data_IF_198325046289
#
_entry.id   IF_198325046289
#
_cell.length_a   1.000
_cell.length_b   1.000
_cell.length_c   1.000
_cell.angle_alpha   90.00
_cell.angle_beta   90.00
_cell.angle_gamma   90.00
#
_symmetry.space_group_name_H-M   'P 1'
#
loop_
_entity.id
_entity.type
_entity.pdbx_description
1 polymer ?
#
# COMPACT_ATOMS: atom_id res chain seq x y z
N UNK A 1 -11.76 -9.40 35.13
CA UNK A 1 -11.82 -7.76 34.28
C UNK A 1 -13.11 -7.82 33.47
N UNK A 2 -13.82 -7.15 33.42
CA UNK A 2 -15.09 -7.11 32.65
C UNK A 2 -14.64 -6.97 30.62
N UNK A 3 -15.79 -6.86 29.74
CA UNK A 3 -16.33 -6.49 28.61
C UNK A 3 -16.77 -5.44 28.54
N UNK A 4 -16.37 -4.51 27.44
CA UNK A 4 -16.91 -3.34 27.32
C UNK A 4 -17.84 -3.59 25.93
N UNK A 5 -18.65 -3.61 25.44
CA UNK A 5 -19.39 -3.10 24.19
C UNK A 5 -19.97 -1.50 23.78
N UNK A 6 -19.01 -0.64 22.74
CA UNK A 6 -19.33 -0.18 21.92
C UNK A 6 -20.07 -0.31 20.65
N UNK A 7 -21.25 0.89 20.65
CA UNK A 7 -21.91 0.84 19.15
C UNK A 7 -20.76 1.81 18.33
N UNK A 8 -20.90 1.34 17.07
CA UNK A 8 -20.22 1.95 16.16
C UNK A 8 -20.76 2.29 14.81
N UNK A 9 -22.44 1.99 15.28
CA UNK A 9 -23.21 2.83 14.05
C UNK A 9 -23.23 3.70 13.17
N UNK A 10 -22.97 4.79 14.13
CA UNK A 10 -22.86 6.10 13.55
C UNK A 10 -21.80 6.68 12.81
N UNK A 11 -20.80 5.50 13.02
CA UNK A 11 -19.24 6.24 12.36
C UNK A 11 -19.24 5.92 10.71
N UNK A 12 -19.85 6.84 10.12
CA UNK A 12 -20.58 6.91 8.49
C UNK A 12 -19.40 6.94 7.71
N UNK A 13 -17.71 7.53 8.08
CA UNK A 13 -16.69 7.80 7.65
C UNK A 13 -15.72 6.67 8.02
N UNK A 14 -14.12 6.67 7.32
CA UNK A 14 -13.39 5.80 8.09
C UNK A 14 -12.87 6.64 8.74
N UNK A 15 -12.21 6.20 9.87
CA UNK A 15 -12.02 6.71 11.02
C UNK A 15 -10.96 5.86 12.01
N UNK A 16 -10.04 6.85 12.46
CA UNK A 16 -8.85 6.60 13.95
C UNK A 16 -9.54 6.47 15.16
N UNK A 17 -9.85 5.48 16.00
CA UNK A 17 -10.41 6.09 17.43
C UNK A 17 -9.49 5.32 18.48
N UNK A 18 -9.39 6.04 19.52
CA UNK A 18 -8.81 5.55 20.84
C UNK A 18 -9.36 4.74 21.55
N UNK A 19 -9.13 3.78 21.80
CA UNK A 19 -9.72 3.55 23.44
C UNK A 19 -8.40 3.82 24.29
N UNK A 20 -8.84 4.41 25.69
CA UNK A 20 -7.92 4.83 26.68
C UNK A 20 -8.65 3.97 28.22
N UNK A 21 -8.07 3.43 28.75
CA UNK A 21 -8.38 2.72 29.58
C UNK A 21 -7.61 3.51 31.11
N UNK A 22 -8.40 3.76 32.08
CA UNK A 22 -8.02 4.72 32.84
C UNK A 22 -7.90 4.09 34.51
N UNK A 23 -6.75 3.45 35.25
CA UNK A 23 -6.78 2.65 36.61
C UNK A 23 -6.16 3.87 37.73
N UNK A 24 -6.93 4.54 38.35
CA UNK A 24 -5.91 5.35 39.42
C UNK A 24 -5.70 6.47 38.93
N UNK A 25 -4.35 6.78 39.12
CA UNK A 25 -3.51 7.25 38.01
C UNK A 25 -2.70 6.82 36.41
N UNK A 26 -2.91 6.01 36.72
CA UNK A 26 -2.54 5.12 35.33
C UNK A 26 -3.32 5.31 33.87
N UNK A 27 -2.64 5.76 33.05
CA UNK A 27 -3.33 5.30 31.61
C UNK A 27 -2.97 4.95 30.26
N UNK A 28 -3.72 4.18 30.18
CA UNK A 28 -3.00 3.22 28.64
C UNK A 28 -3.80 3.98 27.38
N UNK A 29 -3.20 3.56 26.49
CA UNK A 29 -4.47 3.62 25.04
C UNK A 29 -3.95 2.86 23.98
N UNK A 30 -4.95 2.52 22.94
CA UNK A 30 -5.29 1.75 22.42
C UNK A 30 -5.61 2.55 20.97
N UNK A 31 -5.01 2.76 20.12
CA UNK A 31 -5.59 2.85 18.56
C UNK A 31 -5.94 1.86 17.87
N UNK A 32 -7.31 1.83 17.33
CA UNK A 32 -7.62 1.01 16.35
C UNK A 32 -8.36 1.60 15.35
N UNK A 33 -8.97 1.08 14.09
CA UNK A 33 -9.66 2.05 12.81
C UNK A 33 -11.06 0.95 12.68
N UNK A 34 -12.19 1.98 11.99
CA UNK A 34 -13.46 1.77 12.13
C UNK A 34 -13.57 1.72 10.56
N UNK A 35 -13.92 1.14 9.64
CA UNK A 35 -14.29 1.07 8.38
C UNK A 35 -16.15 1.20 8.18
N UNK A 36 -16.82 1.88 7.61
CA UNK A 36 -17.94 1.30 7.18
C UNK A 36 -18.38 0.43 6.39
N UNK A 37 -19.37 -0.12 6.97
CA UNK A 37 -19.58 -1.02 5.62
C UNK A 37 -20.09 -0.55 4.40
N UNK A 38 -19.34 -1.24 3.48
CA UNK A 38 -19.30 -0.75 2.03
C UNK A 38 -20.80 -0.73 1.38
N UNK A 39 -20.86 0.93 0.82
CA UNK A 39 -21.58 0.49 -0.35
C UNK A 39 -20.47 0.46 -1.42
N UNK A 40 -20.88 -0.35 -2.09
CA UNK A 40 -20.23 -1.37 -3.12
C UNK A 40 -18.70 -0.42 -3.72
N UNK A 41 -17.77 -0.82 -3.53
CA UNK A 41 -16.65 -0.57 -4.16
C UNK A 41 -16.90 0.09 -5.32
N UNK A 42 -16.76 1.10 -5.64
CA UNK A 42 -17.29 1.86 -6.67
C UNK A 42 -16.62 1.30 -8.09
N UNK A 43 -17.27 0.48 -8.40
CA UNK A 43 -16.46 -0.27 -9.57
C UNK A 43 -16.66 0.74 -11.21
N UNK A 44 -15.46 1.27 -10.92
CA UNK A 44 -15.63 2.21 -12.11
C UNK A 44 -14.98 1.47 -12.87
N UNK A 45 -15.74 1.26 -14.38
CA UNK A 45 -15.69 1.16 -15.71
C UNK A 45 -14.34 1.77 -16.22
N UNK A 46 -13.92 2.89 -15.70
CA UNK A 46 -12.34 3.89 -15.76
C UNK A 46 -11.14 3.06 -15.47
N UNK A 47 -11.14 2.72 -14.60
CA UNK A 47 -10.12 1.75 -14.09
C UNK A 47 -9.75 0.55 -14.24
N UNK A 48 -9.12 -0.07 -14.63
CA UNK A 48 -8.42 -1.33 -14.23
C UNK A 48 -7.77 -1.92 -13.79
N UNK A 49 -8.05 -2.92 -12.96
CA UNK A 49 -7.12 -3.27 -11.78
C UNK A 49 -7.07 -4.67 -12.32
N UNK A 50 -5.29 -5.26 -12.16
CA UNK A 50 -4.66 -6.28 -12.66
C UNK A 50 -3.68 -6.66 -12.42
N UNK A 51 -3.53 -7.75 -11.92
CA UNK A 51 -1.88 -8.36 -11.59
C UNK A 51 -0.73 -8.48 -12.47
N UNK A 52 -1.39 -8.58 -13.77
CA UNK A 52 -0.52 -8.05 -14.61
C UNK A 52 -0.88 -7.22 -15.67
N UNK A 53 0.32 -6.52 -16.74
CA UNK A 53 -0.12 -5.98 -18.01
C UNK A 53 -0.32 -6.98 -19.06
N UNK A 54 -1.63 -7.34 -19.17
CA UNK A 54 -1.82 -8.13 -20.37
C UNK A 54 -2.55 -7.20 -21.14
N UNK A 55 -2.98 -7.71 -22.91
CA UNK A 55 -3.13 -7.06 -23.91
C UNK A 55 -4.07 -5.82 -23.62
N UNK A 56 -4.95 -6.08 -22.83
CA UNK A 56 -6.31 -4.94 -22.95
C UNK A 56 -5.90 -3.94 -21.83
N UNK A 57 -4.95 -4.72 -20.56
CA UNK A 57 -4.05 -3.39 -19.70
C UNK A 57 -3.45 -2.43 -20.63
N UNK A 58 -2.43 -2.71 -21.73
CA UNK A 58 -1.83 -2.45 -22.81
C UNK A 58 -2.34 -1.22 -23.43
N UNK A 59 -3.66 -2.04 -24.14
CA UNK A 59 -4.46 -1.54 -24.85
C UNK A 59 -4.98 0.24 -24.24
N UNK A 60 -5.75 -0.44 -23.24
CA UNK A 60 -6.39 0.83 -22.22
C UNK A 60 -5.35 1.90 -22.09
N UNK A 61 -3.76 1.55 -21.29
CA UNK A 61 -3.46 2.57 -21.14
C UNK A 61 -2.89 3.36 -22.65
N UNK A 62 -2.15 2.86 -23.83
CA UNK A 62 -2.42 3.29 -25.01
C UNK A 62 -3.06 4.63 -25.82
N UNK A 63 -4.34 3.93 -25.02
CA UNK A 63 -5.49 4.56 -25.32
C UNK A 63 -5.76 5.51 -24.49
N UNK A 64 -4.99 6.28 -23.37
CA UNK A 64 -5.06 7.03 -22.34
C UNK A 64 -5.67 7.22 -21.11
N UNK A 65 -6.37 5.46 -20.88
CA UNK A 65 -7.06 5.05 -19.87
C UNK A 65 -6.23 5.12 -18.25
N UNK A 66 -6.71 4.06 -17.52
CA UNK A 66 -6.18 4.38 -16.34
C UNK A 66 -5.94 2.85 -16.16
N UNK A 67 -4.84 2.47 -15.34
CA UNK A 67 -4.76 1.06 -14.62
C UNK A 67 -4.25 1.39 -13.01
N UNK A 68 -4.85 0.07 -12.33
CA UNK A 68 -3.91 -0.14 -10.99
C UNK A 68 -3.69 -1.49 -11.30
N UNK A 69 -2.13 -1.46 -11.47
CA UNK A 69 -1.31 -2.90 -11.11
C UNK A 69 -1.28 -2.97 -9.81
N UNK A 70 -1.81 -4.25 -9.24
CA UNK A 70 -1.71 -4.85 -7.56
C UNK A 70 -0.30 -6.03 -8.08
N UNK A 71 0.07 -6.03 -7.54
CA UNK A 71 1.11 -7.27 -7.75
C UNK A 71 0.65 -8.65 -6.83
N UNK A 72 0.72 -9.56 -7.02
CA UNK A 72 0.55 -10.52 -6.39
C UNK A 72 1.44 -11.06 -5.39
N UNK A 73 1.65 -11.10 -4.60
CA UNK A 73 2.42 -11.65 -3.56
C UNK A 73 3.01 -12.57 -3.70
N UNK A 74 4.60 -12.80 -4.00
CA UNK A 74 5.24 -13.65 -4.60
C UNK A 74 5.67 -13.72 -5.89
N UNK A 75 4.73 -12.84 -6.87
CA UNK A 75 4.91 -12.75 -8.25
C UNK A 75 6.32 -11.84 -8.46
N UNK A 76 6.59 -10.55 -7.69
CA UNK A 76 7.43 -9.55 -7.77
C UNK A 76 9.38 -10.92 -7.95
N UNK A 77 10.23 -10.04 -9.12
CA UNK A 77 11.14 -10.54 -9.33
C UNK A 77 11.89 -10.30 -8.10
N UNK A 78 13.30 -11.23 -7.75
CA UNK A 78 14.57 -11.16 -6.72
C UNK A 78 14.99 -9.60 -6.67
N UNK A 79 15.53 -9.32 -8.39
CA UNK A 79 16.14 -8.16 -8.35
C UNK A 79 15.54 -6.75 -8.71
N UNK A 80 13.98 -7.04 -8.47
CA UNK A 80 13.08 -5.77 -8.19
C UNK A 80 12.77 -5.67 -6.77
N UNK A 81 13.30 -6.60 -5.77
CA UNK A 81 12.26 -6.64 -4.47
C UNK A 81 11.84 -8.11 -3.88
N UNK A 82 11.78 -8.98 -4.78
CA UNK A 82 11.00 -10.03 -4.35
C UNK A 82 12.21 -10.88 -3.29
N UNK A 83 12.34 -11.18 -3.11
CA UNK A 83 13.14 -11.38 -2.04
C UNK A 83 13.27 -10.64 -0.58
N UNK A 84 13.14 -9.25 -0.85
CA UNK A 84 13.42 -8.59 0.43
C UNK A 84 11.89 -8.94 1.53
N UNK A 85 11.96 -9.16 2.79
CA UNK A 85 11.20 -9.49 3.89
C UNK A 85 10.74 -7.87 4.58
N UNK A 86 9.51 -8.03 4.35
CA UNK A 86 8.66 -6.67 4.60
C UNK A 86 8.69 -6.78 6.56
N UNK A 87 9.36 -6.08 6.79
CA UNK A 87 9.21 -5.86 8.67
C UNK A 87 8.41 -4.37 8.90
N UNK A 88 7.80 -4.57 10.13
CA UNK A 88 6.71 -3.64 10.17
C UNK A 88 7.60 -2.83 11.79
N UNK A 89 8.79 -2.97 12.30
CA UNK A 89 9.36 -2.99 13.16
C UNK A 89 10.40 -2.01 12.36
N UNK A 90 10.38 -0.85 13.52
CA UNK A 90 11.31 0.38 13.16
C UNK A 90 12.84 0.24 14.24
N UNK A 91 12.73 -1.16 14.72
CA UNK A 91 13.94 -1.74 15.43
C UNK A 91 15.14 -1.93 14.45
N UNK A 92 15.74 -1.42 14.14
CA UNK A 92 17.24 -1.62 13.01
C UNK A 92 18.31 -2.49 13.52
N UNK A 93 18.34 -2.37 14.56
CA UNK A 93 19.83 -3.45 15.24
C UNK A 93 18.62 -5.10 15.29
N UNK A 94 17.55 -5.31 15.57
CA UNK A 94 17.07 -6.35 15.27
C UNK A 94 17.67 -7.87 14.37
N UNK A 95 18.14 -7.56 13.60
CA UNK A 95 18.48 -7.87 12.54
C UNK A 95 20.37 -8.85 12.77
N UNK A 96 21.16 -8.03 13.73
CA UNK A 96 22.54 -8.88 14.60
C UNK A 96 22.17 -9.33 15.61
N UNK A 97 21.31 -8.93 16.01
CA UNK A 97 21.48 -9.51 17.52
C UNK A 97 19.90 -10.80 17.77
N UNK A 98 19.26 -10.98 16.89
CA UNK A 98 18.53 -11.91 16.70
C UNK A 98 18.81 -13.98 15.86
N UNK A 99 20.08 -14.27 16.27
CA UNK A 99 20.65 -15.38 16.06
C UNK A 99 20.64 -15.52 14.30
N UNK A 100 21.32 -15.02 13.67
CA UNK A 100 21.03 -14.85 12.25
C UNK A 100 19.55 -14.68 11.36
N UNK A 101 19.10 -14.07 12.30
CA UNK A 101 17.61 -13.54 11.45
C UNK A 101 18.16 -12.64 10.15
N UNK A 102 17.34 -12.88 8.75
CA UNK A 102 17.55 -12.00 7.70
C UNK A 102 17.95 -10.73 8.08
N UNK A 103 18.17 -9.70 7.51
CA UNK A 103 17.67 -8.44 7.81
C UNK A 103 16.47 -8.43 6.57
N UNK A 104 15.44 -7.43 7.02
CA UNK A 104 14.06 -7.27 6.74
C UNK A 104 13.99 -5.52 6.78
N UNK A 105 13.28 -5.19 6.15
CA UNK A 105 12.58 -3.64 6.27
C UNK A 105 11.91 -3.03 7.40
N UNK A 106 11.89 -2.26 7.58
CA UNK A 106 11.73 -1.46 8.72
C UNK A 106 10.61 -0.44 9.06
N UNK A 107 9.45 -0.77 7.89
CA UNK A 107 8.43 -0.35 8.07
C UNK A 107 8.13 0.58 6.82
N UNK A 108 7.32 1.35 6.91
CA UNK A 108 6.87 2.43 5.65
C UNK A 108 6.90 3.81 6.23
N UNK A 109 6.94 4.86 5.52
CA UNK A 109 6.81 5.86 5.23
C UNK A 109 5.79 6.37 3.92
N UNK A 110 4.35 7.65 4.38
CA UNK A 110 3.60 8.12 3.74
C UNK A 110 3.56 9.55 4.28
N UNK A 111 2.83 10.02 3.09
CA UNK A 111 2.38 11.78 3.84
C UNK A 111 0.92 11.38 4.06
N UNK A 112 0.07 11.51 5.25
CA UNK A 112 -1.22 11.24 5.41
C UNK A 112 -2.18 12.49 4.70
N UNK A 113 -1.52 13.45 4.13
CA UNK A 113 -2.33 14.14 3.46
C UNK A 113 -2.37 14.07 1.89
N UNK A 114 -1.37 13.05 1.16
CA UNK A 114 -1.65 13.02 -0.08
C UNK A 114 -3.04 12.18 -0.66
N UNK A 115 -3.48 12.67 -1.66
CA UNK A 115 -4.96 12.64 -2.23
C UNK A 115 -5.18 10.98 -2.10
N UNK A 116 -4.22 10.06 -2.09
CA UNK A 116 -4.47 8.88 -2.25
C UNK A 116 -4.67 8.08 -1.28
N UNK A 117 -4.45 9.01 -0.21
CA UNK A 117 -4.69 7.98 1.40
C UNK A 117 -5.94 9.39 2.29
N UNK A 118 -6.24 10.42 1.29
CA UNK A 118 -7.35 10.65 2.45
C UNK A 118 -8.26 10.31 2.75
N UNK A 119 -9.31 8.98 2.00
CA UNK A 119 -10.12 8.25 2.89
C UNK A 119 -9.47 7.06 3.47
N UNK A 120 -8.64 7.08 3.87
CA UNK A 120 -7.91 6.46 4.07
C UNK A 120 -6.89 6.46 5.71
N UNK A 121 -7.50 6.97 6.60
CA UNK A 121 -6.63 7.80 8.22
C UNK A 121 -5.47 7.28 8.69
N UNK A 122 -4.56 7.36 8.21
CA UNK A 122 -3.48 7.09 8.21
C UNK A 122 -2.44 8.06 9.32
N UNK A 123 -0.92 7.57 9.86
CA UNK A 123 -0.62 8.03 10.23
C UNK A 123 0.90 8.78 9.28
N UNK A 124 2.23 8.91 9.74
CA UNK A 124 3.18 9.23 8.22
C UNK A 124 4.11 7.64 8.02
N UNK A 125 3.83 7.13 9.46
CA UNK A 125 4.69 5.64 9.44
C UNK A 125 4.04 4.61 9.60
N UNK A 126 4.60 3.06 9.73
CA UNK A 126 3.22 1.76 10.23
C UNK A 126 2.82 1.86 11.18
N UNK A 127 1.66 1.86 11.22
CA UNK A 127 0.78 1.37 12.41
C UNK A 127 0.32 0.00 12.50
N UNK A 128 -0.64 0.08 13.40
CA UNK A 128 -1.41 -1.59 13.14
C UNK A 128 -2.12 -1.82 12.46
N UNK A 129 -2.64 -1.06 11.35
CA UNK A 129 -3.09 -0.50 10.31
C UNK A 129 -2.71 -0.90 8.75
N UNK A 130 -1.66 -1.07 8.47
CA UNK A 130 -0.79 -0.88 7.72
C UNK A 130 -0.59 -2.65 7.82
N UNK A 131 -0.48 -3.05 8.94
CA UNK A 131 0.21 -4.42 9.53
C UNK A 131 -0.67 -5.49 8.02
N UNK A 132 -1.99 -5.83 7.80
CA UNK A 132 -2.20 -6.59 6.96
C UNK A 132 -1.81 -6.01 5.79
N UNK A 133 -1.92 -4.97 5.06
CA UNK A 133 -1.32 -4.47 3.67
C UNK A 133 -0.04 -4.80 3.47
N UNK A 134 0.79 -4.55 4.63
CA UNK A 134 2.30 -4.58 4.60
C UNK A 134 2.48 -6.87 4.15
N UNK A 135 1.88 -7.09 5.06
CA UNK A 135 2.06 -8.87 5.33
C UNK A 135 1.89 -9.18 3.73
N UNK A 136 0.57 -8.80 3.21
CA UNK A 136 0.36 -8.94 2.24
C UNK A 136 1.08 -8.28 0.61
N UNK A 137 2.26 -7.93 0.66
CA UNK A 137 3.53 -7.02 0.09
C UNK A 137 4.54 -7.27 -0.29
N UNK A 138 4.81 -6.67 -1.43
CA UNK A 138 6.30 -6.83 -1.56
C UNK A 138 7.20 -5.45 -1.93
N UNK A 139 8.16 -5.08 -1.17
CA UNK A 139 8.56 -3.91 -1.36
C UNK A 139 9.08 -3.98 -3.22
N UNK A 140 8.85 -2.51 -3.80
CA UNK A 140 9.78 -2.90 -5.02
C UNK A 140 10.56 -1.71 -5.23
N UNK A 141 11.97 -2.00 -5.97
CA UNK A 141 13.30 -1.19 -6.22
C UNK A 141 12.87 -0.64 -7.60
N UNK A 142 12.19 0.80 -6.41
CA UNK A 142 11.81 2.00 -7.23
C UNK A 142 12.46 2.47 -8.38
N UNK A 143 13.73 2.81 -7.81
CA UNK A 143 14.93 3.40 -8.46
C UNK A 143 15.30 1.88 -9.91
N UNK A 144 15.50 0.59 -9.61
CA UNK A 144 15.05 0.25 -11.24
C UNK A 144 13.79 0.74 -12.52
N UNK A 145 12.91 0.83 -11.64
CA UNK A 145 11.63 1.59 -12.33
C UNK A 145 11.83 2.80 -12.87
N UNK A 146 12.36 3.77 -12.18
CA UNK A 146 12.73 5.00 -12.41
C UNK A 146 13.40 5.77 -11.56
N UNK A 147 14.36 6.53 -11.65
CA UNK A 147 15.00 6.97 -11.06
C UNK A 147 14.33 8.46 -10.57
N UNK A 148 13.11 9.08 -11.11
CA UNK A 148 12.57 10.24 -10.94
C UNK A 148 11.24 9.92 -10.21
N UNK A 149 10.94 8.81 -10.07
CA UNK A 149 9.70 8.03 -9.94
C UNK A 149 9.62 8.33 -8.15
N UNK A 150 8.57 8.89 -7.74
CA UNK A 150 8.65 9.21 -5.92
C UNK A 150 7.86 8.29 -5.32
N UNK A 151 7.87 7.19 -4.43
CA UNK A 151 6.82 6.64 -3.85
C UNK A 151 5.52 7.38 -2.97
N UNK A 152 3.88 7.24 -3.24
CA UNK A 152 3.82 7.63 -2.22
C UNK A 152 3.25 6.75 -1.42
N UNK A 153 3.92 5.52 -1.42
CA UNK A 153 4.28 4.94 -0.15
C UNK A 153 5.36 4.65 -0.32
N UNK A 154 6.44 4.82 0.98
CA UNK A 154 7.63 4.30 0.77
C UNK A 154 7.98 3.33 1.47
N UNK A 155 8.71 1.95 1.83
CA UNK A 155 9.06 0.92 2.34
C UNK A 155 10.85 1.47 2.51
N UNK A 156 10.69 1.61 4.76
CA UNK A 156 11.94 1.92 4.81
C UNK A 156 12.79 0.45 4.63
N UNK A 157 13.93 0.66 4.10
CA UNK A 157 15.02 -0.66 4.12
C UNK A 157 15.79 -0.84 4.86
N UNK A 158 16.40 -1.70 5.48
CA UNK A 158 17.30 -2.08 6.50
C UNK A 158 18.44 -1.16 6.08
N UNK A 159 19.32 -0.69 6.92
CA UNK A 159 20.11 0.22 7.12
C UNK A 159 21.48 -0.33 6.35
N UNK A 160 21.82 -1.81 6.09
CA UNK A 160 23.01 -2.35 5.63
C UNK A 160 22.71 -2.24 3.91
N UNK A 161 21.39 -2.76 3.39
CA UNK A 161 21.45 -2.68 2.00
C UNK A 161 20.64 -0.73 1.36
N UNK A 162 19.81 -0.47 2.25
CA UNK A 162 19.15 0.77 1.94
C UNK A 162 18.81 1.30 0.33
N UNK A 163 18.41 0.60 -0.21
CA UNK A 163 17.57 0.32 -1.16
C UNK A 163 16.56 1.30 -1.11
N UNK A 164 16.31 2.10 -2.69
CA UNK A 164 14.74 3.05 -2.56
C UNK A 164 13.70 2.06 -2.71
N UNK A 165 13.08 1.78 -2.22
CA UNK A 165 11.88 1.06 -1.43
C UNK A 165 10.54 1.72 -2.08
N UNK A 166 9.48 1.36 -2.76
CA UNK A 166 7.93 1.56 -2.68
C UNK A 166 7.27 0.52 -2.44
N UNK A 167 5.92 1.17 -1.80
CA UNK A 167 4.66 0.03 -2.15
C UNK A 167 3.85 0.63 -2.83
N UNK A 168 4.03 1.96 -2.72
CA UNK A 168 2.62 2.55 -4.23
C UNK A 168 3.30 3.44 -4.79
N UNK A 169 3.51 3.70 -5.87
CA UNK A 169 4.28 4.72 -6.57
C UNK A 169 2.93 4.96 -8.14
N UNK A 170 2.98 5.97 -8.65
CA UNK A 170 2.32 6.40 -10.04
C UNK A 170 3.32 6.86 -11.11
N UNK A 171 2.92 6.58 -12.36
CA UNK A 171 4.06 6.47 -13.56
C UNK A 171 2.96 6.50 -14.97
N UNK A 172 3.20 7.39 -15.83
CA UNK A 172 3.10 7.38 -16.81
C UNK A 172 3.02 6.58 -18.10
N UNK A 173 2.31 5.70 -18.89
CA UNK A 173 2.74 4.46 -19.50
C UNK A 173 1.90 5.67 -21.41
N UNK A 174 2.79 5.45 -22.29
CA UNK A 174 2.71 6.00 -23.38
C UNK A 174 1.53 7.94 -22.95
N UNK A 175 0.51 7.09 -23.04
CA UNK A 175 -0.80 8.23 -23.14
C UNK A 175 -1.76 7.68 -21.67
N UNK A 176 -1.77 7.18 -21.27
CA UNK A 176 -2.00 6.06 -19.63
C UNK A 176 -1.34 6.69 -18.75
N UNK A 177 -1.92 6.30 -17.56
CA UNK A 177 -1.56 6.60 -16.17
C UNK A 177 -2.02 5.26 -15.54
N UNK A 178 -0.50 4.82 -14.73
CA UNK A 178 -0.52 3.55 -14.14
C UNK A 178 -0.47 3.86 -12.65
N UNK A 179 -1.32 3.40 -11.53
CA UNK A 179 -0.64 3.11 -10.53
C UNK A 179 -0.62 1.63 -10.11
N UNK A 180 1.08 1.93 -9.54
CA UNK A 180 1.46 0.49 -9.05
C UNK A 180 1.57 0.28 -7.70
N UNK A 181 1.23 -1.30 -7.29
CA UNK A 181 0.61 -1.69 -6.03
C UNK A 181 1.87 -2.77 -5.33
N UNK A 182 2.50 -2.85 -4.76
CA UNK A 182 3.61 -3.94 -4.43
C UNK A 182 2.62 -4.76 -3.49
N UNK A 183 1.28 -4.22 -2.92
CA UNK A 183 0.23 -4.65 -2.23
C UNK A 183 -0.43 -5.58 -3.03
N UNK A 184 -0.49 -6.72 -2.55
CA UNK A 184 -1.78 -7.47 -3.05
C UNK A 184 -3.15 -7.46 -2.76
N UNK A 185 -4.09 -6.82 -3.59
CA UNK A 185 -5.68 -6.83 -3.40
C UNK A 185 -6.32 -7.33 -4.17
N UNK A 186 -5.67 -8.75 -4.63
CA UNK A 186 -6.83 -10.13 -5.30
C UNK A 186 -7.34 -10.53 -3.97
N UNK A 187 -6.27 -11.39 -3.04
CA UNK A 187 -6.34 -12.46 -2.51
C UNK A 187 -7.44 -11.71 -1.19
N UNK A 188 -8.10 -13.07 -0.62
CA UNK A 188 -9.18 -12.86 0.86
C UNK A 188 -9.37 -11.52 1.15
N UNK A 189 -9.73 -10.47 -0.05
CA UNK A 189 -10.29 -9.34 0.16
C UNK A 189 -11.65 -8.98 1.31
N UNK A 190 -12.28 -9.90 1.31
CA UNK A 190 -13.55 -10.12 2.01
C UNK A 190 -12.94 -10.08 3.42
N UNK A 191 -12.09 -10.67 3.72
CA UNK A 191 -11.69 -10.78 5.59
C UNK A 191 -10.82 -9.36 5.84
N UNK A 192 -10.39 -8.82 4.78
CA UNK A 192 -9.30 -8.07 4.65
C UNK A 192 -9.91 -6.20 4.71
N UNK A 193 -10.54 -5.83 5.63
CA UNK A 193 -11.37 -4.80 5.68
C UNK A 193 -10.22 -3.22 5.69
N UNK A 194 -8.90 -3.26 6.48
CA UNK A 194 -7.84 -2.42 6.26
C UNK A 194 -7.41 -2.55 4.20
N UNK A 195 -7.33 -2.95 3.95
CA UNK A 195 -7.20 -3.47 2.44
C UNK A 195 -8.00 -3.19 1.39
N UNK A 196 -9.35 -3.10 1.62
CA UNK A 196 -10.48 -2.83 1.04
C UNK A 196 -10.78 -1.46 1.36
N UNK A 197 -10.45 -0.87 2.59
CA UNK A 197 -10.50 0.86 2.48
C UNK A 197 -9.16 1.37 1.72
N UNK A 198 -8.22 0.74 2.17
CA UNK A 198 -6.80 1.32 1.16
C UNK A 198 -6.95 1.60 -0.49
N UNK A 199 -7.78 -0.09 -0.94
CA UNK A 199 -8.25 -0.18 -2.00
C UNK A 199 -8.96 1.00 -2.95
N UNK A 200 -10.33 1.05 -1.79
CA UNK A 200 -11.31 1.97 -2.26
C UNK A 200 -10.51 3.46 -2.59
N UNK A 201 -9.53 4.07 -1.56
CA UNK A 201 -9.06 4.76 -1.52
C UNK A 201 -8.28 5.32 -2.25
N UNK A 202 -7.62 4.15 -3.35
CA UNK A 202 -6.24 4.71 -4.10
C UNK A 202 -7.58 4.95 -5.11
N UNK A 203 -8.77 4.17 -5.75
CA UNK A 203 -10.00 4.48 -6.66
C UNK A 203 -9.82 5.17 -6.50
N UNK A 204 -11.07 5.95 -5.26
CA UNK A 204 -11.30 7.23 -5.57
C UNK A 204 -10.18 8.59 -5.99
N UNK A 205 -9.09 8.50 -5.62
CA UNK A 205 -7.84 8.98 -5.70
C UNK A 205 -7.74 8.83 -7.81
N UNK A 206 -7.31 7.70 -7.99
CA UNK A 206 -7.36 7.57 -9.64
C UNK A 206 -8.59 8.07 -10.60
N UNK A 207 -10.01 8.08 -9.54
CA UNK A 207 -11.46 9.13 -10.37
C UNK A 207 -10.66 10.81 -10.49
N UNK A 208 -10.00 10.85 -9.68
CA UNK A 208 -10.35 12.90 -9.52
C UNK A 208 -9.00 13.01 -10.42
N UNK A 209 -9.04 14.37 -10.12
CA UNK A 209 -8.12 15.12 -11.14
C UNK A 209 -6.48 14.98 -11.08
N UNK A 210 -6.35 15.01 -9.45
CA UNK A 210 -5.20 14.83 -8.64
C UNK A 210 -4.51 13.86 -9.13
N UNK A 211 -5.07 12.37 -9.46
CA UNK A 211 -4.40 11.27 -10.42
C UNK A 211 -3.30 12.01 -11.55
N UNK A 212 -2.71 12.47 -11.97
CA UNK A 212 -1.73 12.96 -12.74
C UNK A 212 -0.14 12.56 -12.46
N UNK A 213 0.07 11.52 -12.90
CA UNK A 213 1.16 11.10 -12.78
C UNK A 213 2.78 11.74 -13.99
N UNK A 214 3.86 12.26 -13.70
CA UNK A 214 4.28 13.35 -14.71
C UNK A 214 5.47 12.08 -15.20
N UNK A 215 6.07 11.24 -14.32
CA UNK A 215 7.23 10.29 -14.95
C UNK A 215 6.93 9.48 -15.63
N UNK A 216 7.39 9.30 -16.92
CA UNK A 216 6.77 8.48 -18.57
C UNK A 216 7.83 7.46 -18.05
N UNK A 217 7.29 6.26 -18.24
CA UNK A 217 8.23 4.74 -18.15
C UNK A 217 7.76 3.98 -19.31
N UNK A 218 8.40 3.22 -20.16
CA UNK A 218 8.92 2.36 -20.75
C UNK A 218 7.87 0.85 -20.39
N UNK A 219 6.60 0.22 -20.97
CA UNK A 219 5.72 -0.87 -20.68
C UNK A 219 6.63 -1.83 -20.27
N UNK A 220 7.57 -2.40 -20.77
CA UNK A 220 8.56 -3.27 -20.81
C UNK A 220 9.02 -2.69 -19.28
N UNK A 221 9.46 -2.31 -18.94
CA UNK A 221 10.07 -2.02 -17.19
C UNK A 221 9.28 -2.60 -16.82
N UNK A 222 8.33 -2.15 -16.51
CA UNK A 222 7.09 -2.32 -15.85
C UNK A 222 6.39 -3.95 -16.10
N UNK A 223 6.68 -4.65 -17.54
CA UNK A 223 6.03 -6.17 -17.16
C UNK A 223 7.53 -6.76 -16.90
N UNK A 224 8.99 -6.52 -16.95
CA UNK A 224 9.70 -6.77 -16.17
C UNK A 224 10.12 -7.00 -14.68
N UNK A 225 8.82 -6.53 -14.17
CA UNK A 225 9.13 -6.69 -12.28
C UNK A 225 8.68 -8.22 -12.25
N UNK A 226 7.74 -8.91 -12.90
CA UNK A 226 7.23 -9.79 -12.73
C UNK A 226 7.83 -11.13 -13.48
N UNK A 227 7.70 -12.26 -12.74
CA UNK A 227 7.54 -13.58 -13.56
C UNK A 227 6.33 -13.69 -14.18
N UNK A 228 6.41 -14.50 -14.96
CA UNK A 228 5.65 -15.04 -15.66
C UNK A 228 4.72 -16.06 -15.56
#
# INVERSE_FOLDING_TARGET
>A
LGSIEFNLKDIEKPAQLTLEVLIDNYANNWNFWVYPTEKEIVNSNDILLTDYLDKTAIKRLNNGGKVLLSLKKGTLKDEYGGNLAIGFSSIFWNTSWTNGQAPHTLGILCNPKHPALAPFPTEYHSNYQWWDAMTHSAPIRINKVSKEAQPIVRVIDDWFSNHPLALLFEVKIGKGKLLVSGIDFHRDMQMRPAARQLLSSLLNYMQSSDFSPRHIVKIETINDLIDK
#
